data_IF_922184619140
#
_entry.id   IF_922184619140
#
_cell.length_a   1.000
_cell.length_b   1.000
_cell.length_c   1.000
_cell.angle_alpha   90.00
_cell.angle_beta   90.00
_cell.angle_gamma   90.00
#
_symmetry.space_group_name_H-M   'P 1'
#
loop_
_entity.id
_entity.type
_entity.pdbx_description
1 polymer ?
#
# COMPACT_ATOMS: atom_id res chain seq x y z
N UNK A 1 -8.73 -13.35 -4.35
CA UNK A 1 -7.03 -13.19 -4.03
C UNK A 1 -6.81 -12.28 -3.15
N UNK A 2 -6.96 -11.86 -2.28
CA UNK A 2 -6.21 -10.77 -1.28
C UNK A 2 -4.92 -11.12 -0.30
N UNK A 3 -4.08 -11.12 -1.06
CA UNK A 3 -2.83 -11.59 -0.39
C UNK A 3 -1.82 -10.23 -0.38
N UNK A 4 -0.18 -10.16 0.70
CA UNK A 4 0.13 -8.92 0.20
C UNK A 4 1.26 -8.74 -0.81
N UNK A 5 1.16 -9.98 -1.67
CA UNK A 5 1.73 -9.72 -2.89
C UNK A 5 0.64 -9.09 -4.04
N UNK A 6 -0.81 -9.58 -3.74
CA UNK A 6 -1.64 -8.87 -4.78
C UNK A 6 -1.58 -7.31 -4.04
N UNK A 7 -1.21 -6.65 -3.20
CA UNK A 7 -1.48 -5.64 -2.59
C UNK A 7 -0.40 -4.55 -3.29
N UNK A 8 0.64 -5.19 -3.35
CA UNK A 8 1.87 -4.52 -3.91
C UNK A 8 2.05 -4.56 -5.61
N UNK A 9 1.13 -5.55 -6.19
CA UNK A 9 1.04 -5.70 -7.22
C UNK A 9 -0.27 -4.25 -7.81
N UNK A 10 -1.15 -3.90 -6.49
CA UNK A 10 -2.42 -2.76 -7.25
C UNK A 10 -1.19 -1.75 -6.66
N UNK A 11 -0.18 -1.75 -5.98
CA UNK A 11 0.15 -0.32 -5.84
C UNK A 11 0.94 0.03 -7.03
N UNK A 12 1.78 -0.65 -7.61
CA UNK A 12 2.38 -0.58 -8.30
C UNK A 12 1.63 -0.55 -10.33
N UNK A 13 1.01 -1.31 -10.19
CA UNK A 13 0.23 -0.68 -11.49
C UNK A 13 -1.04 0.02 -11.39
N UNK A 14 -2.00 -0.06 -10.93
CA UNK A 14 -3.45 1.02 -10.60
C UNK A 14 -3.16 1.79 -9.81
N UNK A 15 -2.07 2.61 -8.62
CA UNK A 15 -1.92 3.37 -8.20
C UNK A 15 -0.84 4.66 -8.46
N UNK A 16 0.34 3.82 -8.74
CA UNK A 16 1.08 4.81 -9.37
C UNK A 16 0.84 5.29 -10.81
N UNK A 17 -0.10 4.26 -11.88
CA UNK A 17 -0.35 4.68 -12.72
C UNK A 17 -1.49 5.61 -13.26
N UNK A 18 -2.29 5.97 -12.16
CA UNK A 18 -3.53 6.29 -11.81
C UNK A 18 -3.16 7.80 -11.28
N UNK A 19 -2.07 8.18 -10.22
CA UNK A 19 -1.36 8.91 -9.46
C UNK A 19 -0.92 9.86 -10.41
N UNK A 20 0.45 9.09 -10.62
CA UNK A 20 1.31 9.91 -11.73
C UNK A 20 0.90 9.54 -13.58
N UNK A 21 0.28 10.93 -13.74
CA UNK A 21 -0.46 10.81 -15.47
C UNK A 21 0.85 10.40 -16.31
N UNK A 22 0.57 9.27 -17.27
CA UNK A 22 1.57 9.09 -19.03
C UNK A 22 1.10 10.47 -19.50
N UNK A 23 1.86 10.08 -20.63
CA UNK A 23 1.31 10.72 -21.68
C UNK A 23 0.05 10.23 -22.41
N UNK A 24 -0.46 11.84 -23.01
CA UNK A 24 -2.03 11.83 -23.49
C UNK A 24 -2.21 10.22 -24.52
N UNK A 25 -3.23 10.00 -25.03
CA UNK A 25 -3.89 9.14 -25.43
C UNK A 25 -2.84 8.99 -26.96
N UNK A 26 -2.33 10.07 -27.56
CA UNK A 26 -2.77 10.42 -28.62
C UNK A 26 -0.42 10.76 -28.71
N UNK A 27 -0.03 10.37 -27.88
CA UNK A 27 1.74 10.42 -27.48
C UNK A 27 1.80 11.34 -26.96
N UNK A 28 1.32 12.63 -27.06
CA UNK A 28 1.64 14.05 -26.60
C UNK A 28 2.08 14.05 -25.39
N UNK A 29 3.23 14.80 -25.32
CA UNK A 29 3.52 14.49 -23.91
C UNK A 29 3.10 15.42 -22.94
N UNK A 30 2.51 15.35 -21.41
CA UNK A 30 2.05 16.68 -20.50
C UNK A 30 2.74 18.01 -20.68
N UNK A 31 1.76 18.70 -20.67
CA UNK A 31 2.59 20.50 -20.53
C UNK A 31 2.92 20.74 -19.18
N UNK A 32 2.08 20.29 -18.19
CA UNK A 32 2.21 20.48 -16.89
C UNK A 32 2.52 18.72 -16.11
N UNK A 33 3.55 18.42 -15.29
CA UNK A 33 3.54 17.88 -14.58
C UNK A 33 2.62 17.15 -13.43
N UNK A 34 1.75 18.31 -12.87
CA UNK A 34 1.10 18.14 -12.09
C UNK A 34 -0.11 17.70 -11.86
N UNK A 35 -0.70 17.05 -13.38
CA UNK A 35 -1.81 16.65 -13.58
C UNK A 35 -1.58 15.06 -13.17
N UNK A 36 -2.98 14.40 -12.23
CA UNK A 36 -3.67 13.31 -12.15
C UNK A 36 -3.57 12.55 -13.37
N UNK A 37 -3.57 11.57 -13.17
CA UNK A 37 -3.98 10.66 -14.20
C UNK A 37 -4.87 10.88 -15.06
N UNK A 38 -5.86 11.00 -14.40
CA UNK A 38 -7.41 11.59 -15.10
C UNK A 38 -7.38 13.20 -16.29
N UNK A 39 -6.03 13.70 -16.01
CA UNK A 39 -5.76 14.90 -16.64
C UNK A 39 -6.43 16.14 -16.22
N UNK A 40 -7.72 16.54 -15.54
CA UNK A 40 -8.35 17.37 -15.38
C UNK A 40 -7.76 18.02 -13.44
N UNK A 41 -7.39 17.10 -12.50
CA UNK A 41 -7.06 17.09 -10.84
C UNK A 41 -5.70 17.44 -11.25
N UNK A 42 -5.28 18.59 -10.08
CA UNK A 42 -3.85 18.79 -9.81
C UNK A 42 -3.53 17.99 -9.21
N UNK A 43 -2.29 17.27 -8.76
CA UNK A 43 -1.28 16.99 -7.76
C UNK A 43 -1.12 17.53 -6.97
N UNK A 44 -1.19 17.95 -5.80
CA UNK A 44 -0.42 18.65 -4.38
C UNK A 44 0.32 17.49 -3.84
N UNK A 45 1.42 18.05 -3.48
CA UNK A 45 2.59 17.55 -3.01
C UNK A 45 2.78 15.78 -3.22
N UNK A 46 3.20 15.01 -2.69
CA UNK A 46 3.30 13.41 -2.46
C UNK A 46 2.78 12.69 -1.96
N UNK A 47 2.11 11.55 -2.44
CA UNK A 47 1.62 10.75 -1.74
C UNK A 47 2.31 9.81 -0.28
N UNK A 48 2.11 9.34 0.59
CA UNK A 48 2.88 9.38 2.03
C UNK A 48 2.30 7.58 2.80
N UNK A 49 2.86 7.02 2.36
CA UNK A 49 2.51 5.55 3.29
C UNK A 49 2.74 5.37 4.47
N UNK A 50 1.87 5.04 5.49
CA UNK A 50 1.75 4.48 6.97
C UNK A 50 1.27 3.24 6.89
N UNK A 51 2.50 3.01 7.60
CA UNK A 51 1.76 1.17 8.12
C UNK A 51 2.23 1.20 9.71
N UNK A 52 1.58 0.28 10.49
CA UNK A 52 0.95 0.11 11.62
C UNK A 52 1.50 -1.37 11.52
N UNK A 53 2.31 -1.54 12.79
CA UNK A 53 3.09 -2.53 13.35
C UNK A 53 2.47 -3.62 15.03
N UNK A 54 2.34 -3.89 15.26
CA UNK A 54 1.95 -4.70 16.21
C UNK A 54 3.21 -5.75 16.99
N UNK A 55 3.07 -5.35 18.31
CA UNK A 55 4.12 -6.09 19.54
C UNK A 55 4.33 -7.25 18.99
N UNK A 56 5.53 -7.75 18.69
CA UNK A 56 5.43 -9.25 18.39
C UNK A 56 5.22 -9.58 20.16
N UNK A 57 4.95 -10.71 20.64
CA UNK A 57 4.75 -11.52 21.63
C UNK A 57 3.55 -10.40 22.59
N UNK A 58 2.61 -10.26 22.07
CA UNK A 58 1.12 -9.04 22.51
C UNK A 58 0.83 -9.57 23.26
N UNK A 59 0.42 -11.53 22.94
CA UNK A 59 -0.18 -12.32 23.62
C UNK A 59 0.49 -13.54 23.98
N UNK A 60 -0.12 -14.48 24.86
CA UNK A 60 0.17 -15.57 25.60
C UNK A 60 -0.23 -16.99 24.34
N UNK A 61 0.36 -17.25 24.00
CA UNK A 61 0.64 -18.87 23.37
C UNK A 61 0.26 -19.69 24.28
N UNK A 62 -0.84 -20.50 24.14
CA UNK A 62 -0.91 -21.77 24.77
C UNK A 62 0.03 -22.57 24.69
N UNK A 63 0.25 -23.39 26.22
CA UNK A 63 1.44 -23.94 26.44
C UNK A 63 1.41 -25.34 25.39
N UNK A 64 0.19 -25.95 25.14
CA UNK A 64 0.43 -26.83 23.72
C UNK A 64 0.89 -26.27 23.41
N UNK A 65 1.18 -25.01 22.28
CA UNK A 65 1.64 -25.31 20.84
C UNK A 65 2.97 -23.85 20.96
N UNK A 66 3.13 -23.87 22.32
CA UNK A 66 4.59 -22.78 22.56
C UNK A 66 6.12 -23.47 21.85
N UNK A 67 5.94 -25.37 21.45
CA UNK A 67 7.31 -25.82 20.95
C UNK A 67 6.67 -25.60 19.34
N UNK A 68 5.74 -25.19 18.79
CA UNK A 68 5.51 -25.07 17.33
C UNK A 68 5.41 -23.78 16.82
N UNK A 69 4.82 -22.60 17.69
CA UNK A 69 4.69 -21.31 17.30
C UNK A 69 5.43 -20.05 18.01
N UNK A 70 6.74 -19.69 17.31
CA UNK A 70 7.68 -18.56 17.68
C UNK A 70 6.85 -17.52 18.29
N UNK A 71 5.79 -16.87 18.18
CA UNK A 71 5.53 -15.66 18.12
C UNK A 71 4.21 -15.48 17.81
N UNK A 72 3.11 -14.19 18.48
CA UNK A 72 1.29 -13.66 18.51
C UNK A 72 1.23 -13.19 18.57
N UNK A 73 0.28 -12.59 17.87
CA UNK A 73 0.23 -11.13 17.92
C UNK A 73 -1.24 -10.89 18.06
N UNK A 74 -1.85 -10.08 18.83
CA UNK A 74 -3.45 -9.90 19.19
C UNK A 74 -3.67 -8.74 18.33
N UNK A 75 -5.15 -8.71 17.44
CA UNK A 75 -5.60 -7.56 16.38
C UNK A 75 -6.14 -6.53 17.46
N UNK A 76 -6.33 -6.32 18.37
CA UNK A 76 -6.54 -5.81 19.69
C UNK A 76 -5.62 -4.74 19.68
N UNK A 77 -5.98 -3.41 18.36
CA UNK A 77 -5.41 -2.32 18.50
C UNK A 77 -6.28 -1.27 19.52
N UNK A 78 -5.37 -0.69 20.68
CA UNK A 78 -6.19 0.35 21.56
C UNK A 78 -7.08 0.91 21.06
#
# INVERSE_FOLDING_TARGET
>A
AYGPPYFWKRLDIQFVDGVYGSNWYNNQKIKKQEYIGNKISILLGMPRLRQLRIKIDSCIVPRILRGIITGAATTSII
#
